data_IF_026779261041
#
_entry.id   IF_026779261041
#
_cell.length_a   1.000
_cell.length_b   1.000
_cell.length_c   1.000
_cell.angle_alpha   90.00
_cell.angle_beta   90.00
_cell.angle_gamma   90.00
#
_symmetry.space_group_name_H-M   'P 1'
#
loop_
_entity.id
_entity.type
_entity.pdbx_description
1 polymer ?
#
# COMPACT_ATOMS: atom_id res chain seq x y z
N UNK A 1 -28.40 -13.35 -4.40
CA UNK A 1 -27.20 -13.78 -5.27
C UNK A 1 -26.13 -14.20 -4.58
N UNK A 2 -26.13 -15.41 -5.60
CA UNK A 2 -24.64 -16.55 -4.32
C UNK A 2 -23.45 -15.55 -4.91
N UNK A 3 -22.27 -15.78 -4.32
CA UNK A 3 -20.88 -15.32 -3.98
C UNK A 3 -19.67 -16.15 -3.98
N UNK A 4 -18.86 -16.35 -5.04
CA UNK A 4 -17.86 -17.26 -4.57
C UNK A 4 -16.69 -16.24 -3.58
N UNK A 5 -15.96 -16.66 -2.62
CA UNK A 5 -15.05 -15.81 -2.00
C UNK A 5 -13.23 -16.81 -2.39
N UNK A 6 -12.64 -15.89 -2.60
CA UNK A 6 -11.47 -16.38 -1.74
C UNK A 6 -10.36 -15.05 -1.13
N UNK A 7 -9.97 -15.27 -0.02
CA UNK A 7 -9.78 -14.20 0.67
C UNK A 7 -8.90 -15.13 1.65
N UNK A 8 -8.88 -13.80 2.84
CA UNK A 8 -8.37 -14.00 4.15
C UNK A 8 -9.54 -13.88 5.37
N UNK A 9 -9.21 -14.05 6.46
CA UNK A 9 -10.25 -13.60 7.52
C UNK A 9 -10.62 -12.82 7.43
N UNK A 10 -10.14 -10.98 6.66
CA UNK A 10 -11.24 -10.59 6.60
C UNK A 10 -12.62 -10.59 6.05
N UNK A 11 -12.77 -11.24 5.30
CA UNK A 11 -13.36 -11.56 4.34
C UNK A 11 -14.69 -12.57 5.01
N UNK A 12 -13.78 -13.64 6.04
CA UNK A 12 -14.51 -14.17 6.65
C UNK A 12 -15.22 -13.61 7.67
N UNK A 13 -14.75 -12.83 8.45
CA UNK A 13 -15.58 -12.15 9.42
C UNK A 13 -16.56 -10.49 8.31
N UNK A 14 -16.45 -10.26 7.60
CA UNK A 14 -17.55 -9.85 6.70
C UNK A 14 -18.77 -10.69 6.25
N UNK A 15 -18.24 -11.67 5.78
CA UNK A 15 -19.35 -12.90 5.73
C UNK A 15 -20.09 -13.54 7.13
N UNK A 16 -19.70 -13.13 8.02
CA UNK A 16 -20.17 -13.50 9.31
C UNK A 16 -21.31 -12.57 9.82
N UNK A 17 -21.30 -11.05 9.22
CA UNK A 17 -22.23 -10.23 9.59
C UNK A 17 -23.78 -10.33 9.11
N UNK A 18 -24.77 -10.02 9.40
CA UNK A 18 -25.98 -10.08 9.13
C UNK A 18 -26.14 -9.05 7.91
N UNK A 19 -25.25 -8.10 7.44
CA UNK A 19 -26.04 -7.33 6.58
C UNK A 19 -25.06 -7.46 5.27
N UNK A 20 -24.69 -8.81 5.22
CA UNK A 20 -23.41 -9.28 4.08
C UNK A 20 -24.31 -9.45 2.87
N UNK A 21 -24.21 -9.07 1.89
CA UNK A 21 -25.30 -8.62 0.62
C UNK A 21 -25.53 -10.04 -0.49
N UNK A 22 -24.82 -10.63 0.35
CA UNK A 22 -24.67 -12.17 -1.12
C UNK A 22 -24.46 -13.51 -0.02
N UNK A 23 -25.19 -14.35 -0.65
CA UNK A 23 -25.07 -15.91 0.10
C UNK A 23 -23.62 -16.71 -0.11
N UNK A 24 -22.65 -16.88 0.38
CA UNK A 24 -21.62 -17.53 0.60
C UNK A 24 -22.28 -19.19 -0.02
N UNK A 25 -21.58 -19.27 -1.61
CA UNK A 25 -21.37 -21.02 -1.41
C UNK A 25 -19.73 -21.51 -1.28
N UNK A 26 -19.26 -20.86 -1.98
CA UNK A 26 -17.59 -21.68 -1.61
C UNK A 26 -16.53 -20.25 -1.04
N UNK A 27 -15.99 -20.79 -0.27
CA UNK A 27 -14.83 -19.75 1.18
C UNK A 27 -13.33 -20.44 0.53
N UNK A 28 -12.46 -19.76 0.13
CA UNK A 28 -11.08 -20.26 0.66
C UNK A 28 -10.40 -19.13 0.69
N UNK A 29 -9.94 -19.83 2.43
CA UNK A 29 -9.45 -18.76 2.94
C UNK A 29 -7.79 -18.67 3.49
N UNK A 30 -6.90 -18.19 3.76
CA UNK A 30 -5.77 -17.92 4.01
C UNK A 30 -5.00 -19.13 3.19
N UNK A 31 -5.47 -19.10 1.30
CA UNK A 31 -4.34 -19.35 0.62
C UNK A 31 -3.49 -18.57 -0.14
N UNK A 32 -2.79 -18.58 -0.13
CA UNK A 32 -2.14 -18.12 -1.55
C UNK A 32 -2.15 -18.16 -2.76
N UNK A 33 -2.37 -17.35 -4.31
CA UNK A 33 -2.85 -17.88 -5.13
C UNK A 33 -1.84 -19.32 -5.40
N UNK A 34 -0.42 -18.74 -5.53
CA UNK A 34 0.75 -19.72 -6.16
C UNK A 34 0.31 -20.95 -4.88
N UNK A 35 -0.15 -20.74 -3.51
CA UNK A 35 -0.58 -21.87 -2.89
C UNK A 35 -1.64 -23.13 -3.72
N UNK A 36 -2.61 -22.08 -4.02
CA UNK A 36 -4.00 -22.35 -4.24
C UNK A 36 -3.87 -23.08 -5.82
N UNK A 37 -2.85 -23.13 -6.67
CA UNK A 37 -3.16 -23.51 -8.49
C UNK A 37 -1.50 -24.45 -8.09
N UNK A 38 -0.99 -24.79 -7.04
CA UNK A 38 0.17 -25.75 -6.84
C UNK A 38 -0.53 -27.27 -7.28
N UNK A 39 0.31 -28.38 -6.62
CA UNK A 39 -0.06 -29.65 -6.89
C UNK A 39 -0.54 -29.54 -5.51
N UNK A 40 -1.39 -30.83 -5.08
CA UNK A 40 -1.79 -31.56 -3.97
C UNK A 40 -0.77 -32.00 -3.08
N UNK A 41 -0.12 -32.11 -1.76
CA UNK A 41 0.64 -32.78 -0.91
C UNK A 41 0.28 -33.83 -0.64
N UNK A 42 -1.12 -34.46 -0.69
CA UNK A 42 -1.77 -35.87 -0.42
C UNK A 42 -1.90 -36.33 0.97
N UNK A 43 -2.11 -35.66 1.69
CA UNK A 43 -2.38 -36.03 3.35
C UNK A 43 -3.64 -36.35 3.64
N UNK A 44 -3.90 -37.34 5.02
CA UNK A 44 -4.79 -36.63 5.72
C UNK A 44 -4.86 -36.15 7.20
N UNK A 45 -5.75 -35.83 7.17
CA UNK A 45 -5.90 -35.07 8.63
C UNK A 45 -5.87 -35.45 9.82
N UNK A 46 -5.47 -37.05 10.11
CA UNK A 46 -4.65 -37.57 11.01
C UNK A 46 -3.32 -37.03 11.19
N UNK A 47 -2.25 -36.78 10.12
CA UNK A 47 -1.18 -36.36 9.72
C UNK A 47 -0.29 -34.91 10.52
N UNK A 48 -1.61 -34.48 10.90
CA UNK A 48 -1.11 -32.90 11.40
C UNK A 48 -1.42 -33.04 12.78
N UNK A 49 -0.31 -32.28 13.37
CA UNK A 49 -0.08 -32.63 15.06
C UNK A 49 -0.65 -31.03 15.41
N UNK A 50 -1.83 -31.07 15.54
CA UNK A 50 -2.61 -29.64 16.55
C UNK A 50 -4.10 -30.96 17.05
N UNK A 51 -4.29 -29.80 18.10
CA UNK A 51 -5.91 -30.66 18.58
C UNK A 51 -6.89 -29.07 18.26
N UNK A 52 -6.20 -28.01 17.38
CA UNK A 52 -7.49 -27.25 16.51
C UNK A 52 -8.07 -27.91 15.37
N UNK A 53 -8.95 -27.99 15.60
CA UNK A 53 -9.71 -28.20 14.45
C UNK A 53 -10.01 -27.59 13.33
N UNK A 54 -9.27 -25.79 13.60
CA UNK A 54 -9.61 -25.06 12.80
C UNK A 54 -8.29 -25.05 12.01
N UNK A 55 -7.60 -25.04 12.53
CA UNK A 55 -5.88 -25.33 12.00
C UNK A 55 -5.43 -26.13 11.49
N UNK A 56 -6.34 -27.58 12.14
CA UNK A 56 -6.28 -28.98 11.17
C UNK A 56 -7.13 -28.61 9.63
N UNK A 57 -8.69 -27.94 10.31
CA UNK A 57 -8.84 -27.85 8.45
C UNK A 57 -8.20 -27.06 7.51
N UNK A 58 -7.79 -25.72 7.84
CA UNK A 58 -6.76 -25.23 7.14
C UNK A 58 -5.59 -25.61 6.66
N UNK A 59 -5.25 -26.26 7.15
CA UNK A 59 -3.78 -26.86 6.92
C UNK A 59 -4.14 -28.15 5.90
N UNK A 60 -5.18 -28.96 6.28
CA UNK A 60 -5.37 -29.77 4.99
C UNK A 60 -5.93 -29.18 4.30
N UNK A 61 -6.64 -28.29 3.93
CA UNK A 61 -7.42 -27.49 2.25
C UNK A 61 -6.26 -26.87 2.11
N UNK A 62 -5.53 -26.48 2.75
CA UNK A 62 -4.00 -25.96 1.72
C UNK A 62 -2.86 -26.97 1.41
N UNK A 63 -2.69 -27.77 1.85
CA UNK A 63 -1.81 -28.86 1.47
C UNK A 63 -2.74 -29.72 0.20
N UNK A 64 -3.73 -30.07 0.56
CA UNK A 64 -4.77 -31.42 -0.17
C UNK A 64 -5.10 -29.81 -1.59
N UNK A 65 -5.48 -29.20 -1.74
CA UNK A 65 -6.03 -28.28 -2.91
C UNK A 65 -7.34 -28.30 -2.86
N UNK A 66 -8.56 -28.52 -1.96
CA UNK A 66 -9.79 -29.18 -2.06
C UNK A 66 -10.68 -28.72 -2.93
N UNK A 67 -10.86 -26.63 -3.51
CA UNK A 67 -11.70 -26.36 -3.33
C UNK A 67 -11.44 -25.53 -4.51
N UNK A 68 -10.38 -25.39 -5.65
CA UNK A 68 -10.14 -25.33 -6.70
C UNK A 68 -11.08 -25.53 -7.50
N UNK A 69 -11.54 -27.13 -7.95
CA UNK A 69 -12.31 -27.45 -8.81
C UNK A 69 -13.54 -27.49 -8.05
N UNK A 70 -14.15 -27.02 -6.88
CA UNK A 70 -15.41 -26.58 -6.58
C UNK A 70 -16.03 -25.08 -7.57
N UNK A 71 -15.04 -24.21 -7.46
CA UNK A 71 -14.66 -22.94 -7.87
C UNK A 71 -14.90 -23.07 -9.49
N UNK A 72 -14.25 -24.10 -10.12
CA UNK A 72 -14.64 -24.42 -11.79
C UNK A 72 -15.45 -25.29 -12.06
N UNK A 73 -15.86 -25.99 -11.20
CA UNK A 73 -17.32 -27.15 -11.85
C UNK A 73 -18.40 -26.45 -11.30
N UNK A 74 -18.64 -25.77 -10.20
CA UNK A 74 -20.09 -25.23 -10.04
C UNK A 74 -20.09 -23.59 -9.47
N UNK A 75 -19.25 -22.96 -10.32
CA UNK A 75 -19.18 -21.68 -9.70
C UNK A 75 -20.55 -20.61 -9.52
N UNK A 76 -20.31 -19.81 -8.43
CA UNK A 76 -21.28 -18.34 -8.34
C UNK A 76 -21.31 -17.81 -9.28
N UNK A 77 -22.22 -17.26 -9.21
CA UNK A 77 -22.43 -15.75 -10.44
C UNK A 77 -21.34 -14.71 -9.97
N UNK A 78 -20.90 -14.34 -8.53
CA UNK A 78 -20.27 -13.58 -8.25
C UNK A 78 -19.06 -13.99 -7.40
N UNK A 79 -17.79 -13.66 -8.08
CA UNK A 79 -16.92 -13.88 -7.23
C UNK A 79 -16.22 -13.06 -6.28
N UNK A 80 -15.66 -12.50 -4.85
CA UNK A 80 -15.15 -11.59 -3.89
C UNK A 80 -13.16 -12.18 -4.08
N UNK A 81 -12.65 -11.16 -4.05
CA UNK A 81 -11.39 -11.72 -3.93
C UNK A 81 -10.97 -10.39 -3.09
N UNK A 82 -9.98 -11.47 -1.79
CA UNK A 82 -8.82 -10.14 -1.28
C UNK A 82 -7.29 -10.61 -1.37
N UNK A 83 -6.19 -10.40 -1.40
CA UNK A 83 -4.95 -11.03 -1.85
C UNK A 83 -4.47 -10.85 -0.58
N UNK A 84 -4.49 -10.48 0.97
CA UNK A 84 -3.90 -10.29 2.09
C UNK A 84 -3.05 -11.76 2.51
N UNK A 85 -3.81 -12.78 1.67
CA UNK A 85 -3.07 -14.24 1.67
C UNK A 85 -1.80 -14.35 1.27
N UNK A 86 -1.17 -13.51 -0.14
CA UNK A 86 -0.52 -13.59 -0.65
C UNK A 86 0.80 -12.73 -0.09
N UNK A 87 0.53 -12.03 1.62
CA UNK A 87 1.48 -12.13 1.98
C UNK A 87 2.05 -12.93 2.90
N UNK A 88 1.47 -13.99 3.03
CA UNK A 88 1.88 -15.43 3.99
C UNK A 88 2.90 -16.01 3.54
N UNK A 89 4.00 -16.64 4.44
CA UNK A 89 4.72 -17.20 4.32
C UNK A 89 4.54 -18.85 3.47
N UNK A 90 5.48 -18.74 2.19
CA UNK A 90 5.29 -19.71 1.30
C UNK A 90 6.59 -20.29 1.20
N UNK A 91 6.52 -21.80 1.37
CA UNK A 91 7.66 -22.65 0.87
C UNK A 91 6.94 -23.26 -0.25
N UNK A 92 8.22 -23.79 -0.99
CA UNK A 92 8.51 -24.66 -2.42
C UNK A 92 8.38 -26.09 -1.68
N UNK A 93 8.04 -27.21 -2.33
CA UNK A 93 8.35 -28.80 -1.71
C UNK A 93 7.71 -29.09 -3.05
N UNK A 94 9.28 -29.78 -3.95
CA UNK A 94 8.79 -30.60 -5.22
C UNK A 94 8.98 -29.81 -6.45
N UNK A 95 8.63 -28.59 -6.59
CA UNK A 95 8.27 -27.35 -7.05
C UNK A 95 6.86 -26.93 -7.20
N UNK A 96 5.99 -27.55 -5.72
CA UNK A 96 4.85 -26.86 -5.62
C UNK A 96 5.11 -26.34 -4.18
N UNK A 97 3.30 -24.83 -3.81
CA UNK A 97 3.88 -24.40 -2.91
C UNK A 97 2.27 -24.67 -2.13
N UNK A 98 2.92 -24.17 -0.73
CA UNK A 98 1.87 -24.53 0.59
C UNK A 98 2.50 -23.19 1.31
N UNK A 99 1.57 -23.19 2.47
CA UNK A 99 1.98 -21.75 3.57
C UNK A 99 3.00 -22.81 4.38
N UNK A 100 3.46 -22.03 4.73
CA UNK A 100 4.70 -22.43 5.98
C UNK A 100 3.88 -23.14 7.21
N UNK A 101 3.34 -22.04 7.31
CA UNK A 101 2.06 -22.60 8.95
C UNK A 101 1.21 -23.95 8.98
N UNK A 102 1.17 -24.28 7.50
CA UNK A 102 -0.08 -25.48 7.28
C UNK A 102 1.07 -26.82 7.38
N UNK A 103 2.34 -26.69 6.41
CA UNK A 103 3.46 -27.63 6.52
C UNK A 103 3.61 -28.03 7.85
N UNK A 104 4.26 -26.80 9.20
CA UNK A 104 4.57 -27.14 10.57
C UNK A 104 3.78 -27.57 10.84
N UNK A 105 2.60 -27.39 10.93
CA UNK A 105 1.61 -28.83 11.61
C UNK A 105 1.77 -30.14 11.37
N UNK A 106 2.49 -30.69 9.89
CA UNK A 106 2.63 -32.57 9.49
C UNK A 106 3.83 -32.75 10.72
N UNK A 107 3.09 -33.93 11.28
CA UNK A 107 3.84 -35.00 12.11
C UNK A 107 5.28 -35.45 11.16
N UNK A 108 5.65 -35.12 10.35
CA UNK A 108 6.53 -35.37 9.59
C UNK A 108 6.95 -34.26 8.59
N UNK A 109 7.35 -33.33 8.75
CA UNK A 109 7.42 -32.14 7.43
C UNK A 109 8.49 -32.46 7.02
N UNK A 110 8.52 -32.20 5.08
CA UNK A 110 9.27 -32.75 4.40
C UNK A 110 10.22 -31.60 4.63
N UNK A 111 11.36 -31.93 3.90
CA UNK A 111 12.60 -30.31 3.80
C UNK A 111 11.52 -29.67 2.88
N UNK A 112 11.70 -28.06 2.75
CA UNK A 112 11.26 -27.32 2.11
C UNK A 112 11.99 -26.08 1.78
N UNK A 113 11.77 -25.39 0.96
CA UNK A 113 12.44 -23.58 0.94
C UNK A 113 11.60 -23.19 0.59
N UNK A 114 11.96 -21.93 2.05
CA UNK A 114 11.36 -20.44 1.78
C UNK A 114 11.42 -19.62 1.06
N UNK A 115 9.88 -19.31 -0.06
CA UNK A 115 10.19 -18.41 -0.69
C UNK A 115 10.38 -17.01 -0.30
N UNK A 116 11.11 -15.96 -1.25
CA UNK A 116 10.91 -14.71 -1.09
C UNK A 116 10.18 -14.14 -1.91
N UNK A 117 9.59 -12.81 -1.07
CA UNK A 117 9.02 -12.15 -1.92
C UNK A 117 9.19 -12.16 -3.63
N UNK A 118 10.00 -11.48 -4.26
CA UNK A 118 10.10 -11.58 -5.30
C UNK A 118 9.74 -12.91 -6.42
N UNK A 119 10.07 -13.85 -5.35
CA UNK A 119 9.69 -15.51 -6.06
C UNK A 119 8.28 -15.65 -6.12
N UNK A 120 8.02 -15.57 -5.35
CA UNK A 120 6.33 -15.30 -5.22
C UNK A 120 5.82 -14.35 -5.81
N UNK A 121 6.24 -13.57 -6.20
CA UNK A 121 5.58 -12.58 -7.32
C UNK A 121 5.58 -13.48 -8.77
N UNK A 122 6.81 -13.77 -8.84
CA UNK A 122 7.57 -14.57 -10.42
C UNK A 122 6.57 -15.98 -10.56
N UNK A 123 6.41 -16.65 -9.72
CA UNK A 123 5.34 -17.62 -9.57
C UNK A 123 4.27 -17.24 -9.69
N UNK A 124 3.45 -16.48 -8.92
CA UNK A 124 2.16 -15.69 -9.16
C UNK A 124 1.91 -15.62 -10.86
N UNK A 125 2.94 -15.11 -11.79
CA UNK A 125 3.18 -14.89 -12.96
C UNK A 125 3.01 -16.07 -14.15
N UNK A 126 3.38 -17.21 -12.91
CA UNK A 126 3.05 -18.66 -13.97
C UNK A 126 1.15 -18.67 -13.66
N UNK A 127 1.02 -18.35 -12.53
CA UNK A 127 -0.65 -18.94 -12.35
C UNK A 127 -1.37 -17.91 -12.62
N UNK A 128 -0.68 -16.58 -13.26
CA UNK A 128 -1.84 -15.49 -12.95
C UNK A 128 -2.78 -15.77 -15.00
N UNK A 129 -2.63 -16.84 -15.64
CA UNK A 129 -3.69 -16.70 -16.86
C UNK A 129 -4.89 -17.87 -16.39
N UNK A 130 -4.27 -18.53 -15.41
CA UNK A 130 -5.25 -19.70 -14.66
C UNK A 130 -6.00 -19.15 -13.85
N UNK A 131 -5.59 -18.06 -13.02
CA UNK A 131 -6.41 -17.21 -12.14
C UNK A 131 -7.43 -16.41 -12.65
N UNK A 132 -7.06 -15.74 -14.11
CA UNK A 132 -7.77 -14.65 -14.81
C UNK A 132 -8.33 -15.89 -15.80
N UNK A 133 -8.54 -16.77 -16.14
CA UNK A 133 -9.26 -17.29 -16.58
C UNK A 133 -10.52 -17.88 -15.70
N UNK A 134 -10.25 -18.17 -14.29
CA UNK A 134 -11.02 -18.91 -13.21
C UNK A 134 -12.37 -17.62 -13.06
N UNK A 135 -11.38 -16.48 -13.02
CA UNK A 135 -12.12 -14.88 -12.53
C UNK A 135 -13.28 -14.60 -13.99
N UNK A 136 -12.60 -15.04 -14.68
CA UNK A 136 -13.31 -14.24 -16.45
C UNK A 136 -14.56 -15.16 -16.21
N UNK A 137 -14.77 -16.30 -15.47
CA UNK A 137 -16.16 -17.33 -15.65
C UNK A 137 -17.32 -16.75 -15.07
N UNK A 138 -17.11 -15.75 -13.87
CA UNK A 138 -17.88 -14.94 -12.85
C UNK A 138 -18.66 -13.73 -13.97
N UNK A 139 -19.62 -13.68 -13.15
CA UNK A 139 -20.49 -12.33 -14.12
C UNK A 139 -19.72 -10.68 -13.78
N UNK A 140 -19.36 -11.09 -12.34
CA UNK A 140 -18.37 -9.79 -11.70
C UNK A 140 -17.61 -10.25 -10.49
N UNK A 141 -16.30 -9.97 -10.22
CA UNK A 141 -14.98 -9.71 -9.85
C UNK A 141 -15.29 -8.44 -9.01
N UNK A 142 -15.34 -8.98 -7.44
CA UNK A 142 -15.00 -7.74 -6.49
C UNK A 142 -13.53 -8.02 -5.50
N UNK A 143 -13.17 -7.59 -6.37
CA UNK A 143 -11.29 -6.90 -5.42
C UNK A 143 -11.92 -5.89 -4.20
N UNK A 144 -11.32 -6.46 -3.10
CA UNK A 144 -11.44 -5.81 -1.77
C UNK A 144 -9.23 -5.25 -1.90
N UNK A 145 -9.34 -4.29 -1.96
CA UNK A 145 -7.79 -3.53 -1.92
C UNK A 145 -7.67 -3.48 -0.48
N UNK A 146 -7.29 -3.94 0.64
CA UNK A 146 -6.52 -3.99 1.49
C UNK A 146 -5.52 -3.01 2.28
N UNK A 147 -5.68 -2.23 3.06
CA UNK A 147 -4.28 -1.52 3.59
C UNK A 147 -4.07 -1.94 4.16
N UNK A 148 -2.17 -2.06 4.48
CA UNK A 148 -1.16 -2.57 5.34
C UNK A 148 -0.47 -2.01 5.90
N UNK A 149 -0.17 -1.67 6.98
CA UNK A 149 0.86 -0.74 7.37
C UNK A 149 2.56 -0.80 7.15
N UNK A 150 2.69 -2.21 6.82
CA UNK A 150 4.49 -2.13 6.17
C UNK A 150 3.99 -1.69 4.67
N UNK A 151 4.85 -0.75 4.26
CA UNK A 151 5.23 0.43 3.43
C UNK A 151 5.53 -1.11 2.00
N UNK A 152 6.52 -2.11 2.06
CA UNK A 152 6.78 -2.83 1.30
C UNK A 152 5.90 -3.77 1.29
N UNK A 153 4.96 -4.05 2.21
CA UNK A 153 3.86 -4.76 1.69
C UNK A 153 2.79 -4.17 0.76
N UNK A 154 2.35 -2.97 1.31
CA UNK A 154 1.56 -2.61 0.41
C UNK A 154 1.86 -2.22 -0.99
N UNK A 155 2.73 -2.04 -1.48
CA UNK A 155 3.48 -1.82 -2.55
C UNK A 155 3.66 -3.18 -3.46
N UNK A 156 4.07 -4.14 -2.61
CA UNK A 156 3.44 -5.27 -2.91
C UNK A 156 2.03 -6.53 -3.78
N UNK A 157 1.09 -5.52 -2.68
CA UNK A 157 0.01 -5.94 -2.70
C UNK A 157 -0.82 -4.99 -4.15
N UNK A 158 -0.38 -3.77 -3.83
CA UNK A 158 -1.04 -2.76 -5.07
C UNK A 158 -0.45 -2.91 -6.17
N UNK A 159 0.77 -3.48 -6.48
CA UNK A 159 1.41 -4.32 -7.69
C UNK A 159 0.56 -5.60 -8.29
N UNK A 160 -0.21 -5.81 -7.74
CA UNK A 160 -0.89 -7.28 -7.74
C UNK A 160 -2.43 -6.82 -8.00
N UNK A 161 -3.21 -5.76 -6.99
CA UNK A 161 -4.00 -5.07 -7.43
C UNK A 161 -4.79 -4.62 -9.13
N UNK A 162 -3.03 -3.70 -9.07
CA UNK A 162 -3.11 -3.26 -10.72
C UNK A 162 -2.84 -4.69 -11.67
N UNK A 163 -2.19 -5.40 -11.46
CA UNK A 163 -2.06 -6.46 -12.13
C UNK A 163 -3.59 -7.30 -12.58
N UNK A 164 -4.45 -7.23 -11.71
CA UNK A 164 -5.58 -7.79 -11.96
C UNK A 164 -6.91 -6.76 -12.90
N UNK A 165 -6.64 -5.53 -12.07
CA UNK A 165 -7.72 -4.45 -13.00
C UNK A 165 -7.05 -4.20 -14.86
N UNK A 166 -6.15 -4.58 -14.82
CA UNK A 166 -5.51 -4.18 -16.16
C UNK A 166 -5.56 -5.47 -16.83
N UNK A 167 -6.41 -6.92 -15.89
CA UNK A 167 -6.81 -8.07 -16.85
C UNK A 167 -7.63 -8.74 -16.98
N UNK A 168 -8.64 -7.71 -16.18
CA UNK A 168 -10.11 -8.43 -15.84
C UNK A 168 -11.19 -7.21 -15.97
N UNK A 169 -11.57 -7.58 -17.53
CA UNK A 169 -13.33 -6.77 -17.76
C UNK A 169 -14.08 -6.28 -17.12
N UNK A 170 -14.12 -7.70 -16.37
CA UNK A 170 -15.33 -8.02 -15.60
C UNK A 170 -15.29 -7.64 -14.08
N UNK A 171 -14.06 -6.99 -13.57
CA UNK A 171 -14.11 -6.32 -12.13
C UNK A 171 -14.60 -5.63 -11.33
N UNK A 172 -14.27 -5.18 -10.40
CA UNK A 172 -14.87 -3.90 -9.54
C UNK A 172 -13.81 -3.82 -8.39
N UNK A 173 -13.53 -2.58 -7.99
CA UNK A 173 -12.75 -2.63 -6.90
C UNK A 173 -13.31 -1.74 -5.88
N UNK A 174 -12.81 -1.94 -4.43
CA UNK A 174 -13.23 -1.71 -3.43
C UNK A 174 -12.20 -1.31 -2.87
N UNK A 175 -11.53 0.23 -2.68
CA UNK A 175 -10.28 0.45 -0.98
C UNK A 175 -11.07 0.12 -0.15
N UNK A 176 -10.67 0.08 0.36
CA UNK A 176 -10.85 -0.25 2.13
C UNK A 176 -10.20 0.80 2.82
N UNK A 177 -10.52 1.58 3.70
CA UNK A 177 -10.12 2.50 4.88
C UNK A 177 -9.05 2.14 5.49
N UNK A 178 -8.26 2.84 5.61
CA UNK A 178 -6.91 2.25 6.30
C UNK A 178 -7.46 1.68 8.34
N UNK A 179 -6.90 1.01 8.62
CA UNK A 179 -7.24 0.67 9.81
C UNK A 179 -6.52 1.51 11.13
N UNK A 180 -7.40 1.95 11.86
CA UNK A 180 -6.81 2.70 13.39
C UNK A 180 -5.69 2.11 13.46
N UNK A 181 -4.80 2.81 13.61
CA UNK A 181 -3.04 2.97 14.70
C UNK A 181 -3.52 1.71 15.63
N UNK A 182 -2.21 0.43 15.86
CA UNK A 182 -2.60 -0.82 16.52
C UNK A 182 -3.34 -1.49 16.62
N UNK A 183 -4.63 -1.39 15.59
CA UNK A 183 -5.65 -2.22 15.31
C UNK A 183 -5.07 -3.39 13.90
N UNK A 184 -4.87 -4.76 14.23
CA UNK A 184 -4.78 -5.74 12.67
C UNK A 184 -6.55 -5.79 12.44
N UNK A 185 -6.61 -6.27 11.09
CA UNK A 185 -7.82 -6.59 10.34
C UNK A 185 -8.52 -7.64 11.18
N UNK A 186 -8.31 -8.10 12.60
CA UNK A 186 -9.20 -8.96 13.09
C UNK A 186 -9.53 -8.81 14.59
N UNK A 187 -9.02 -7.25 14.77
CA UNK A 187 -9.44 -7.00 16.09
C UNK A 187 -10.21 -5.40 15.58
N UNK A 188 -10.38 -5.37 14.21
CA UNK A 188 -11.13 -4.37 13.96
C UNK A 188 -12.29 -3.36 14.53
N UNK A 189 -12.74 -2.38 14.61
CA UNK A 189 -14.34 -1.98 15.33
C UNK A 189 -15.70 -2.77 14.25
N UNK A 190 -16.60 -3.24 14.74
CA UNK A 190 -17.30 -3.63 13.88
C UNK A 190 -17.62 -2.92 13.08
N UNK A 191 -17.79 -1.35 13.48
CA UNK A 191 -18.42 -0.30 12.22
C UNK A 191 -17.20 -0.33 11.02
N UNK A 192 -16.20 -1.25 11.24
CA UNK A 192 -15.59 -1.21 9.85
C UNK A 192 -16.02 -1.79 8.88
N UNK A 193 -16.19 -3.32 9.64
CA UNK A 193 -16.78 -4.50 8.68
C UNK A 193 -18.07 -3.64 8.14
N UNK A 194 -18.89 -3.38 8.69
CA UNK A 194 -19.84 -2.72 8.29
C UNK A 194 -20.18 -1.40 7.46
N UNK A 195 -18.77 -0.67 7.52
CA UNK A 195 -19.29 0.42 6.22
C UNK A 195 -18.17 -0.91 4.69
N UNK A 196 -17.70 -1.57 5.17
CA UNK A 196 -17.42 -2.24 4.07
C UNK A 196 -18.41 -3.02 3.59
N UNK A 197 -19.07 -3.95 3.95
CA UNK A 197 -20.21 -3.97 3.67
C UNK A 197 -21.37 -3.47 2.79
N UNK A 198 -21.58 -1.92 3.66
CA UNK A 198 -22.27 -0.95 2.73
C UNK A 198 -21.84 -0.32 1.26
N UNK A 199 -20.21 -0.72 1.11
CA UNK A 199 -19.96 -0.24 0.35
C UNK A 199 -19.97 -1.01 -1.11
N UNK A 200 -19.97 -2.81 -0.60
CA UNK A 200 -20.80 -3.67 -0.99
C UNK A 200 -21.50 -4.24 -1.83
N UNK A 201 -22.52 -3.38 -0.92
CA UNK A 201 -24.04 -3.62 -1.47
C UNK A 201 -24.66 -2.29 -2.52
N UNK A 202 -23.25 -0.83 -2.19
CA UNK A 202 -23.83 0.46 -3.33
C UNK A 202 -23.09 -0.30 -4.83
N UNK A 203 -21.71 -1.32 -4.84
CA UNK A 203 -22.36 -1.99 -6.16
C UNK A 203 -23.19 -2.37 -7.15
N UNK A 204 -23.87 -3.21 -6.15
CA UNK A 204 -25.36 -3.43 -6.63
C UNK A 204 -26.35 -2.49 -6.38
N UNK A 205 -26.29 -1.00 -6.43
CA UNK A 205 -27.21 0.31 -6.71
C UNK A 205 -26.96 0.45 -8.17
N UNK A 206 -28.77 0.56 -8.39
CA UNK A 206 -29.61 0.90 -9.40
C UNK A 206 -29.35 3.01 -9.33
N UNK A 207 -29.35 3.35 -8.14
CA UNK A 207 -29.46 4.69 -7.90
C UNK A 207 -28.07 4.83 -8.48
N UNK A 208 -28.12 6.10 -9.26
CA UNK A 208 -26.69 6.80 -10.28
C UNK A 208 -26.43 7.39 -8.71
N UNK A 209 -26.67 8.18 -7.81
CA UNK A 209 -26.54 9.10 -6.43
C UNK A 209 -25.88 8.17 -5.62
N UNK A 210 -26.28 6.56 -5.38
CA UNK A 210 -25.55 6.14 -4.12
C UNK A 210 -25.10 5.01 -4.83
N UNK A 211 -24.88 5.02 -6.01
CA UNK A 211 -23.77 3.37 -6.50
C UNK A 211 -22.35 4.16 -5.95
N UNK A 212 -21.64 3.14 -5.73
CA UNK A 212 -19.89 3.34 -5.85
C UNK A 212 -19.48 3.33 -7.07
N UNK A 213 -19.44 4.24 -7.81
CA UNK A 213 -19.50 4.37 -9.23
C UNK A 213 -17.21 4.51 -9.22
N UNK A 214 -16.85 4.90 -8.47
CA UNK A 214 -15.39 5.09 -8.51
C UNK A 214 -14.77 4.66 -7.31
N UNK A 215 -13.47 3.75 -7.54
CA UNK A 215 -12.66 3.28 -6.56
C UNK A 215 -11.82 4.55 -6.77
N UNK A 216 -11.46 5.41 -5.59
CA UNK A 216 -10.39 6.64 -5.67
C UNK A 216 -9.39 5.96 -4.87
N UNK A 217 -8.19 6.49 -5.43
CA UNK A 217 -7.22 6.66 -4.85
C UNK A 217 -6.60 7.98 -4.83
N UNK A 218 -6.20 8.44 -3.34
CA UNK A 218 -5.35 9.43 -3.43
C UNK A 218 -4.02 9.22 -2.62
N UNK A 219 -3.32 9.75 -3.05
CA UNK A 219 -1.78 9.32 -2.29
C UNK A 219 -1.03 10.81 -2.51
N UNK A 220 -0.14 11.69 -1.40
CA UNK A 220 0.90 12.53 -1.57
C UNK A 220 0.43 13.57 -2.56
N UNK A 221 0.82 13.90 -3.86
CA UNK A 221 0.37 14.72 -5.24
C UNK A 221 -0.39 13.56 -5.84
N UNK A 222 -0.90 12.94 -6.02
CA UNK A 222 -1.70 11.98 -6.87
C UNK A 222 -3.04 11.77 -6.54
N UNK A 223 -3.96 11.39 -7.86
CA UNK A 223 -5.16 11.36 -7.46
C UNK A 223 -5.35 10.08 -8.88
N UNK A 224 -5.93 9.01 -8.63
CA UNK A 224 -6.88 8.00 -9.07
C UNK A 224 -7.84 7.63 -9.16
N UNK A 225 -8.71 7.20 -10.42
CA UNK A 225 -9.88 6.69 -10.24
C UNK A 225 -10.04 5.83 -10.99
N UNK A 226 -10.75 4.64 -10.62
CA UNK A 226 -11.13 3.35 -10.99
C UNK A 226 -12.91 3.09 -11.26
N UNK A 227 -13.45 2.76 -12.39
CA UNK A 227 -14.89 2.93 -12.67
C UNK A 227 -15.41 1.84 -12.30
N UNK A 228 -16.52 1.60 -11.29
CA UNK A 228 -16.77 0.39 -11.05
C UNK A 228 -18.34 0.32 -11.83
N UNK A 229 -17.83 -0.12 -13.15
CA UNK A 229 -19.04 -0.06 -14.00
C UNK A 229 -18.89 -1.09 -15.50
N UNK A 230 -19.28 -2.44 -15.42
CA UNK A 230 -18.68 -3.78 -15.85
C UNK A 230 -19.92 -3.26 -17.19
N UNK A 231 -19.19 -2.95 -18.71
CA UNK A 231 -19.60 -2.68 -19.90
C UNK A 231 -18.34 -1.88 -20.85
N UNK A 232 -18.39 -2.47 -22.17
CA UNK A 232 -17.29 -1.73 -22.88
C UNK A 232 -18.08 -0.45 -23.28
N UNK A 233 -17.55 0.89 -22.84
CA UNK A 233 -17.47 2.66 -23.01
C UNK A 233 -16.28 2.98 -23.28
N UNK A 234 -16.24 4.13 -23.65
CA UNK A 234 -15.17 4.93 -24.32
C UNK A 234 -15.70 6.44 -23.06
N UNK A 235 -14.95 6.99 -22.63
CA UNK A 235 -14.66 7.60 -21.69
C UNK A 235 -13.83 8.92 -21.93
N UNK A 236 -14.01 9.71 -21.55
CA UNK A 236 -13.06 11.42 -21.35
C UNK A 236 -13.21 11.67 -19.99
N UNK A 237 -11.82 11.58 -19.57
CA UNK A 237 -11.50 12.14 -18.34
C UNK A 237 -11.02 13.48 -18.47
N UNK A 238 -11.75 14.44 -17.53
CA UNK A 238 -11.80 16.12 -17.41
C UNK A 238 -10.70 16.04 -16.19
N UNK A 239 -9.88 16.60 -16.02
CA UNK A 239 -9.53 17.41 -14.77
C UNK A 239 -9.71 18.32 -14.45
N UNK A 240 -10.43 19.21 -13.33
CA UNK A 240 -10.59 20.35 -12.50
C UNK A 240 -9.62 20.49 -11.50
N UNK A 241 -9.15 21.81 -11.57
CA UNK A 241 -8.68 22.59 -10.52
C UNK A 241 -9.14 23.77 -9.95
N UNK A 242 -9.46 23.49 -8.80
CA UNK A 242 -10.13 25.09 -8.17
C UNK A 242 -12.02 25.38 -9.23
N UNK A 243 -12.13 24.28 -9.57
CA UNK A 243 -13.47 24.25 -10.55
C UNK A 243 -13.43 24.58 -12.05
N UNK A 244 -12.17 24.73 -12.43
CA UNK A 244 -12.17 25.21 -13.85
C UNK A 244 -11.42 23.78 -14.26
N UNK A 245 -11.52 23.31 -15.83
CA UNK A 245 -10.92 22.54 -16.44
C UNK A 245 -9.61 22.56 -16.82
N UNK A 246 -9.11 22.08 -16.25
CA UNK A 246 -6.66 22.04 -16.97
C UNK A 246 -6.43 21.13 -17.77
N UNK A 247 -6.86 20.16 -17.68
CA UNK A 247 -7.03 18.46 -18.76
C UNK A 247 -8.30 18.09 -18.92
N UNK A 248 -8.20 17.45 -20.39
CA UNK A 248 -8.64 16.44 -20.48
C UNK A 248 -8.33 15.43 -21.64
N UNK A 249 -8.35 13.88 -21.82
CA UNK A 249 -7.96 12.88 -21.94
C UNK A 249 -8.42 12.79 -23.12
N UNK A 250 -8.05 12.11 -24.40
CA UNK A 250 -8.08 11.72 -25.99
C UNK A 250 -9.12 10.79 -24.68
N UNK A 251 -10.61 10.19 -25.64
CA UNK A 251 -11.70 9.38 -25.73
C UNK A 251 -10.81 7.79 -25.57
N UNK A 252 -11.12 7.16 -24.25
CA UNK A 252 -10.00 5.68 -23.89
C UNK A 252 -11.29 4.70 -23.30
N UNK A 253 -11.18 3.35 -23.52
CA UNK A 253 -11.85 2.74 -22.81
C UNK A 253 -11.11 1.75 -21.31
N UNK A 254 -10.01 2.71 -21.02
CA UNK A 254 -9.32 2.45 -20.00
C UNK A 254 -10.92 2.71 -18.88
N UNK A 255 -11.00 1.78 -18.26
CA UNK A 255 -11.49 2.61 -16.41
C UNK A 255 -10.66 2.88 -15.53
N UNK A 256 -9.42 2.84 -15.59
CA UNK A 256 -8.28 3.51 -14.85
C UNK A 256 -7.88 5.16 -15.56
N UNK A 257 -7.77 6.13 -14.51
CA UNK A 257 -7.42 7.39 -14.80
C UNK A 257 -6.45 7.34 -13.86
N UNK A 258 -5.11 8.24 -13.82
CA UNK A 258 -4.15 8.81 -12.48
C UNK A 258 -3.73 10.19 -13.32
N UNK A 259 -3.60 11.58 -12.20
CA UNK A 259 -3.10 12.19 -12.13
C UNK A 259 -2.31 12.84 -11.48
N UNK A 260 -1.23 13.64 -11.57
CA UNK A 260 -0.10 14.00 -10.42
C UNK A 260 -0.33 15.62 -10.05
N UNK A 261 -0.70 16.42 -9.53
CA UNK A 261 -0.75 17.47 -8.75
C UNK A 261 0.68 18.15 -8.98
N UNK A 262 0.51 18.88 -9.69
CA UNK A 262 1.96 19.93 -9.90
C UNK A 262 1.58 21.29 -9.25
N UNK A 263 0.26 21.84 -9.01
CA UNK A 263 0.45 23.16 -8.38
C UNK A 263 -0.80 23.16 -7.24
N UNK A 264 -0.55 23.49 -5.97
CA UNK A 264 -1.45 23.87 -4.97
C UNK A 264 -2.85 23.66 -5.30
N UNK A 265 -3.71 23.77 -4.63
CA UNK A 265 -5.49 23.60 -5.12
C UNK A 265 -6.51 22.72 -4.84
N UNK A 266 -7.63 22.61 -5.25
CA UNK A 266 -8.56 21.80 -5.38
C UNK A 266 -8.85 20.72 -6.38
N UNK A 267 -8.88 19.68 -6.68
CA UNK A 267 -8.51 18.87 -7.77
C UNK A 267 -9.97 17.93 -7.58
N UNK A 268 -10.94 17.44 -8.70
CA UNK A 268 -11.33 16.27 -8.90
C UNK A 268 -11.44 15.89 -10.41
N UNK A 269 -11.67 14.78 -10.64
CA UNK A 269 -11.59 14.32 -12.13
C UNK A 269 -13.07 14.08 -12.49
N UNK A 270 -13.73 14.10 -13.65
CA UNK A 270 -14.48 14.52 -14.25
C UNK A 270 -14.83 13.08 -15.14
N UNK A 271 -16.01 11.92 -14.28
CA UNK A 271 -16.16 10.82 -15.89
C UNK A 271 -16.87 11.28 -16.93
N UNK A 272 -17.07 11.14 -18.33
CA UNK A 272 -17.76 11.38 -19.18
C UNK A 272 -17.92 10.16 -19.91
N UNK A 273 -19.08 9.86 -19.94
CA UNK A 273 -19.35 8.55 -20.97
C UNK A 273 -19.16 9.25 -22.17
N UNK A 274 -18.70 8.49 -23.61
CA UNK A 274 -18.94 9.46 -24.82
C UNK A 274 -20.06 8.73 -25.37
N UNK A 275 -20.14 8.00 -25.86
CA UNK A 275 -21.65 7.16 -26.02
C UNK A 275 -22.99 6.75 -25.13
N UNK A 276 -23.17 7.60 -24.12
CA UNK A 276 -24.50 7.24 -23.35
C UNK A 276 -24.92 8.10 -22.49
N UNK A 277 -26.37 7.61 -22.27
CA UNK A 277 -26.91 8.82 -22.12
C UNK A 277 -26.69 9.01 -20.20
N UNK A 278 -26.01 8.39 -20.11
CA UNK A 278 -25.54 8.52 -18.47
C UNK A 278 -24.89 9.48 -17.99
N UNK A 279 -25.36 10.61 -17.58
CA UNK A 279 -24.58 11.59 -16.79
C UNK A 279 -23.18 11.48 -16.68
N UNK A 280 -22.35 12.70 -16.62
CA UNK A 280 -21.00 12.72 -16.22
C UNK A 280 -21.27 12.76 -14.57
N UNK A 281 -20.11 12.03 -14.18
CA UNK A 281 -20.16 12.36 -12.63
C UNK A 281 -17.98 12.64 -12.11
N UNK A 282 -18.47 13.45 -11.17
CA UNK A 282 -17.02 14.04 -10.40
C UNK A 282 -17.00 13.32 -9.51
N UNK A 283 -15.22 12.72 -9.35
CA UNK A 283 -14.72 12.17 -8.14
C UNK A 283 -14.77 12.76 -6.99
N UNK A 284 -14.66 12.82 -5.81
CA UNK A 284 -14.20 13.35 -4.54
C UNK A 284 -13.18 14.60 -4.89
N UNK A 285 -13.70 15.85 -4.41
CA UNK A 285 -12.78 16.73 -4.15
C UNK A 285 -11.47 16.33 -3.33
N UNK A 286 -10.41 16.64 -3.65
CA UNK A 286 -9.06 16.53 -2.76
C UNK A 286 -8.75 17.81 -2.84
N UNK A 287 -8.52 18.34 -1.62
CA UNK A 287 -7.57 20.04 -1.18
C UNK A 287 -6.20 19.61 -1.35
N UNK A 288 -5.32 19.77 -2.37
CA UNK A 288 -3.99 19.60 -2.68
C UNK A 288 -3.38 20.67 -1.87
N UNK A 289 -2.68 20.28 -0.54
CA UNK A 289 -1.71 22.47 -0.05
C UNK A 289 -0.38 22.60 -1.14
N UNK A 290 0.06 21.76 -2.50
CA UNK A 290 1.26 21.74 -3.03
C UNK A 290 2.31 20.91 -2.00
N UNK A 291 3.67 20.48 -2.21
CA UNK A 291 4.98 20.14 -2.41
C UNK A 291 5.08 21.77 -0.87
N UNK A 292 5.09 21.04 0.29
CA UNK A 292 5.74 22.17 1.39
C UNK A 292 6.86 21.96 1.27
N UNK A 293 7.36 23.02 0.82
CA UNK A 293 8.53 23.34 0.77
C UNK A 293 9.05 24.03 2.19
N UNK A 294 8.59 22.97 2.97
CA UNK A 294 8.95 23.45 4.63
C UNK A 294 10.30 23.60 5.12
N UNK A 295 11.13 24.48 4.41
CA UNK A 295 12.10 25.37 5.15
C UNK A 295 11.31 25.11 6.62
N UNK A 296 10.93 24.04 7.05
CA UNK A 296 10.53 24.37 8.57
C UNK A 296 11.43 25.63 9.58
N UNK A 297 10.99 26.96 9.73
CA UNK A 297 12.01 27.86 11.01
C UNK A 297 11.93 26.89 11.99
N UNK A 298 13.05 26.38 12.17
CA UNK A 298 13.64 25.37 13.33
C UNK A 298 14.53 26.31 14.01
N UNK A 299 14.63 26.75 15.78
CA UNK A 299 15.32 27.15 16.05
C UNK A 299 16.36 26.36 16.92
N UNK A 300 15.65 25.31 17.29
CA UNK A 300 16.62 24.14 18.49
C UNK A 300 16.43 22.67 17.36
N UNK A 301 17.64 22.15 17.83
CA UNK A 301 17.91 20.58 17.23
C UNK A 301 17.99 19.75 18.00
N UNK A 302 17.42 18.58 17.94
CA UNK A 302 17.17 17.49 18.84
C UNK A 302 18.56 16.77 18.31
N UNK A 303 19.38 16.14 19.66
CA UNK A 303 20.78 15.54 19.51
C UNK A 303 20.60 14.24 19.52
N UNK A 304 20.84 13.26 18.37
CA UNK A 304 20.89 11.95 17.94
C UNK A 304 21.60 11.35 19.23
N UNK A 305 21.23 9.84 19.35
CA UNK A 305 21.50 8.97 20.51
C UNK A 305 22.90 8.73 19.90
N UNK A 306 23.08 8.45 19.11
CA UNK A 306 24.94 7.82 18.05
C UNK A 306 25.59 9.41 17.42
N UNK A 307 26.62 9.57 18.73
CA UNK A 307 27.56 10.80 17.76
C UNK A 307 28.04 10.55 17.03
N UNK A 308 27.00 11.42 15.40
CA UNK A 308 27.47 11.58 14.27
C UNK A 308 26.92 13.05 13.88
N UNK A 309 27.90 14.01 14.43
CA UNK A 309 27.13 15.22 14.24
C UNK A 309 28.34 16.12 12.92
N UNK A 310 28.54 15.69 11.83
CA UNK A 310 28.81 16.67 10.24
C UNK A 310 27.57 17.06 10.15
N UNK A 311 26.31 16.11 9.74
CA UNK A 311 25.35 16.85 9.97
C UNK A 311 24.56 18.08 10.60
N UNK A 312 24.62 17.68 11.90
CA UNK A 312 24.10 19.32 12.54
C UNK A 312 24.91 20.33 12.82
N UNK A 313 26.64 20.33 12.64
CA UNK A 313 27.23 20.92 12.53
C UNK A 313 27.31 21.86 11.17
N UNK A 314 27.00 21.57 9.88
CA UNK A 314 26.05 21.74 8.63
C UNK A 314 25.03 22.31 9.03
N UNK A 315 23.80 21.76 10.08
CA UNK A 315 22.60 22.68 9.77
C UNK A 315 23.20 24.21 10.94
N UNK A 316 23.99 23.72 12.00
CA UNK A 316 24.21 25.24 12.75
C UNK A 316 25.23 26.07 12.08
N UNK A 317 25.75 25.89 10.78
CA UNK A 317 26.01 26.55 10.15
C UNK A 317 25.28 27.24 9.34
N UNK A 318 23.65 27.01 9.00
CA UNK A 318 23.27 27.72 8.18
C UNK A 318 22.17 27.72 8.36
N UNK A 319 21.69 27.85 9.51
CA UNK A 319 20.46 28.13 10.28
C UNK A 319 20.72 28.75 11.20
N UNK A 320 20.26 30.15 11.98
CA UNK A 320 20.36 30.38 13.23
C UNK A 320 20.06 29.78 14.32
N UNK A 321 20.57 28.23 15.08
CA UNK A 321 20.06 27.64 15.95
C UNK A 321 20.69 28.12 17.57
N UNK A 322 19.66 28.79 18.11
CA UNK A 322 19.80 29.02 19.40
C UNK A 322 19.95 27.77 20.56
N UNK A 323 20.17 26.34 19.94
CA UNK A 323 20.17 25.83 20.58
C UNK A 323 20.01 24.42 20.63
N UNK A 324 20.30 23.08 20.86
CA UNK A 324 19.92 21.45 21.19
C UNK A 324 19.37 21.12 22.14
N UNK A 325 18.43 20.53 22.03
CA UNK A 325 17.77 19.57 22.64
C UNK A 325 18.40 18.10 22.91
N UNK A 326 18.28 18.08 24.63
CA UNK A 326 18.92 17.02 24.72
C UNK A 326 19.25 16.84 26.65
N UNK A 327 20.18 16.51 27.27
CA UNK A 327 20.23 15.96 28.47
C UNK A 327 21.31 17.31 28.74
N UNK A 328 21.11 18.48 29.27
CA UNK A 328 22.17 19.43 29.70
C UNK A 328 23.25 18.86 31.08
N UNK A 329 22.86 17.92 31.78
CA UNK A 329 23.48 17.73 32.60
C UNK A 329 24.84 16.35 32.16
N UNK A 330 24.58 15.97 30.44
CA UNK A 330 25.66 15.68 30.14
C UNK A 330 26.64 16.62 29.29
N UNK A 331 25.53 17.50 29.46
CA UNK A 331 26.59 18.63 28.53
C UNK A 331 26.41 19.73 28.76
N UNK A 332 27.29 20.01 30.14
CA UNK A 332 27.27 21.37 31.27
C UNK A 332 27.46 22.82 30.58
N UNK A 333 28.66 22.62 29.76
CA UNK A 333 28.81 23.61 28.97
C UNK A 333 28.37 23.87 27.70
N UNK A 334 27.36 23.36 26.71
CA UNK A 334 27.06 23.09 26.08
C UNK A 334 27.56 21.76 25.18
N UNK A 335 27.29 22.18 23.95
CA UNK A 335 27.85 20.86 22.45
C UNK A 335 28.55 21.81 22.20
N UNK A 336 29.66 21.73 21.49
CA UNK A 336 30.24 22.65 20.62
C UNK A 336 30.23 24.45 20.79
N UNK A 337 30.30 24.66 22.30
CA UNK A 337 29.67 26.05 22.42
C UNK A 337 27.99 26.50 22.22
N UNK A 338 27.37 25.47 21.72
CA UNK A 338 25.83 25.35 21.71
C UNK A 338 25.57 25.09 22.59
N UNK A 339 24.33 26.12 23.45
CA UNK A 339 23.63 26.18 24.35
C UNK A 339 22.63 24.51 24.41
N UNK A 340 22.83 23.64 25.13
CA UNK A 340 21.69 22.60 25.31
C UNK A 340 20.65 22.95 26.36
N UNK A 341 19.66 22.18 25.73
CA UNK A 341 18.25 22.40 26.67
C UNK A 341 17.33 21.43 26.64
N UNK A 342 16.68 20.94 28.02
CA UNK A 342 15.95 19.94 27.84
C UNK A 342 14.89 20.30 26.68
N UNK A 343 14.27 19.38 26.17
CA UNK A 343 12.62 19.29 25.15
C UNK A 343 11.63 20.25 25.82
N UNK A 344 11.04 20.35 26.87
CA UNK A 344 10.45 20.85 27.57
C UNK A 344 10.75 21.99 28.33
N UNK A 345 11.55 22.95 27.71
CA UNK A 345 12.40 24.05 28.04
C UNK A 345 12.49 25.00 26.51
N UNK A 346 11.68 24.50 26.10
CA UNK A 346 11.34 25.11 24.69
C UNK A 346 10.18 24.48 24.07
N UNK A 347 9.46 25.82 23.01
CA UNK A 347 8.09 25.41 21.98
C UNK A 347 8.45 24.38 20.99
N UNK A 348 7.92 22.82 20.97
CA UNK A 348 8.60 22.19 20.20
C UNK A 348 8.47 22.01 19.11
N UNK A 349 7.18 23.15 18.60
CA UNK A 349 6.89 23.59 17.06
C UNK A 349 8.43 24.20 16.48
N UNK A 350 9.33 24.94 17.26
CA UNK A 350 10.55 25.27 16.94
C UNK A 350 11.78 24.24 16.59
N UNK A 351 11.62 23.06 16.60
CA UNK A 351 12.14 21.72 17.37
C UNK A 351 12.36 21.02 16.08
N UNK A 352 13.94 20.81 15.48
CA UNK A 352 13.80 19.84 14.35
C UNK A 352 14.29 18.32 15.23
N UNK A 353 13.50 17.50 15.10
CA UNK A 353 13.66 16.35 15.70
C UNK A 353 14.57 15.45 14.78
N UNK A 354 15.32 14.65 15.92
CA UNK A 354 16.62 13.63 15.22
C UNK A 354 16.31 13.09 13.88
N UNK A 355 15.07 12.16 13.88
CA UNK A 355 14.62 11.58 12.62
C UNK A 355 14.49 12.43 11.25
N UNK A 356 14.62 13.85 11.65
CA UNK A 356 14.21 15.36 10.66
C UNK A 356 15.41 15.24 10.11
N UNK A 357 16.41 15.48 10.72
CA UNK A 357 17.87 15.84 10.24
C UNK A 357 18.45 15.23 8.72
N UNK A 358 18.72 14.30 8.46
CA UNK A 358 19.02 13.84 7.30
C UNK A 358 17.94 13.99 6.12
N UNK A 359 16.83 14.47 6.08
CA UNK A 359 15.89 14.90 4.75
C UNK A 359 16.30 16.62 4.69
N UNK A 360 16.15 17.38 6.11
CA UNK A 360 17.16 18.92 5.89
C UNK A 360 17.83 18.67 5.68
N UNK A 361 18.91 18.27 5.76
CA UNK A 361 20.40 18.39 4.91
C UNK A 361 20.39 17.83 3.54
N UNK A 362 19.50 17.19 3.08
CA UNK A 362 19.08 16.70 1.85
C UNK A 362 18.54 18.39 1.16
N UNK A 363 17.53 19.07 1.59
CA UNK A 363 16.60 20.08 1.29
C UNK A 363 18.21 20.73 1.03
N UNK A 364 18.46 21.42 2.50
CA UNK A 364 19.73 22.84 2.08
C UNK A 364 20.61 22.41 1.10
N UNK A 365 20.93 20.94 1.00
CA UNK A 365 22.07 20.65 -0.42
C UNK A 365 21.54 20.99 -1.53
N UNK A 366 20.26 20.86 -2.31
CA UNK A 366 19.87 21.11 -2.94
C UNK A 366 19.55 22.85 -3.78
N UNK A 367 19.18 23.05 -1.99
CA UNK A 367 19.18 24.64 -2.31
C UNK A 367 20.48 25.73 -2.78
N UNK A 368 21.91 24.79 -2.27
CA UNK A 368 23.05 25.49 -2.24
C UNK A 368 23.67 25.58 -3.58
N UNK A 369 24.25 26.78 -4.27
CA UNK A 369 25.10 26.38 -5.37
C UNK A 369 26.11 25.61 -4.91
N UNK A 370 26.82 24.55 -6.21
CA UNK A 370 27.78 23.18 -6.00
C UNK A 370 29.15 23.86 -5.37
N UNK A 371 29.11 25.19 -5.55
CA UNK A 371 30.79 25.82 -4.98
C UNK A 371 30.32 25.87 -3.28
N UNK A 372 29.43 26.73 -3.10
CA UNK A 372 29.55 26.64 -1.60
C UNK A 372 29.28 25.33 -0.84
N UNK A 373 28.52 24.11 -1.57
CA UNK A 373 27.95 23.35 -0.88
C UNK A 373 29.41 22.21 -0.92
N UNK A 374 29.85 22.42 -1.92
CA UNK A 374 31.69 21.72 -1.70
C UNK A 374 32.31 22.04 -0.81
N UNK A 375 32.76 23.40 -0.65
CA UNK A 375 33.38 24.11 0.51
C UNK A 375 32.78 23.86 1.95
N UNK A 376 31.47 23.10 1.75
CA UNK A 376 30.66 23.03 3.44
C UNK A 376 31.18 21.52 3.16
N UNK A 377 31.07 20.17 2.40
CA UNK A 377 31.36 19.33 2.62
C UNK A 377 32.90 19.15 2.54
N UNK A 378 34.06 19.70 2.29
CA UNK A 378 35.08 19.22 2.28
C UNK A 378 35.47 19.48 3.84
N UNK A 379 34.82 21.03 4.87
CA UNK A 379 34.54 21.13 5.54
C UNK A 379 34.54 20.18 6.77
N UNK A 380 33.61 19.51 6.68
CA UNK A 380 32.57 18.71 7.88
C UNK A 380 32.77 17.50 7.39
N UNK A 381 33.38 16.67 6.24
CA UNK A 381 33.09 15.30 6.54
C UNK A 381 34.49 14.46 6.27
N UNK A 382 35.12 15.39 6.53
CA UNK A 382 36.70 14.36 6.93
C UNK A 382 37.30 13.36 6.83
N UNK A 383 36.17 12.27 7.85
CA UNK A 383 36.46 10.94 8.25
C UNK A 383 35.46 10.59 8.42
N UNK A 384 34.01 11.00 8.20
CA UNK A 384 32.58 10.55 8.17
C UNK A 384 32.29 9.23 7.93
N UNK A 385 31.64 7.98 9.18
CA UNK A 385 30.96 6.33 8.82
C UNK A 385 29.95 6.53 7.98
N UNK A 386 29.49 7.27 7.55
CA UNK A 386 28.18 7.46 6.25
C UNK A 386 28.71 8.10 4.95
N UNK A 387 29.50 6.78 4.78
CA UNK A 387 30.31 6.95 3.33
C UNK A 387 29.17 6.76 1.91
N UNK A 388 27.81 6.38 2.34
CA UNK A 388 27.07 6.36 1.21
C UNK A 388 26.46 7.62 0.58
N UNK A 389 26.42 8.07 1.85
CA UNK A 389 24.67 9.39 2.02
C UNK A 389 25.65 10.54 1.58
N UNK A 390 27.16 10.65 2.08
CA UNK A 390 27.86 11.56 1.51
C UNK A 390 28.70 11.65 -0.01
N UNK A 391 29.05 10.29 -0.41
CA UNK A 391 28.93 10.05 -1.75
C UNK A 391 27.82 10.31 -2.38
N UNK A 392 26.72 10.61 -2.23
CA UNK A 392 25.31 10.67 -2.66
C UNK A 392 25.59 12.04 -2.93
N UNK A 393 25.84 12.79 -2.11
CA UNK A 393 25.97 14.67 -1.83
C UNK A 393 27.08 15.09 -2.57
N UNK A 394 27.93 14.18 -2.89
CA UNK A 394 29.23 14.73 -3.99
C UNK A 394 28.52 14.53 -5.01
N UNK A 395 27.51 13.35 -5.62
CA UNK A 395 27.24 13.35 -7.14
C UNK A 395 25.94 14.11 -7.41
N UNK A 396 25.29 14.98 -6.28
CA UNK A 396 24.37 15.75 -6.75
C UNK A 396 25.04 17.42 -6.72
N UNK A 397 26.41 17.07 -6.47
CA UNK A 397 27.29 18.15 -6.77
C UNK A 397 27.68 18.07 -8.17
N UNK A 398 27.92 17.18 -8.56
CA UNK A 398 29.06 17.07 -10.19
C UNK A 398 27.84 17.07 -11.39
N UNK A 399 26.96 16.74 -10.94
CA UNK A 399 25.20 16.54 -12.15
C UNK A 399 24.25 16.90 -11.45
N UNK A 400 24.22 18.72 -11.55
CA UNK A 400 23.07 19.47 -11.16
C UNK A 400 21.59 19.17 -12.48
N UNK A 401 21.81 18.57 -13.37
CA UNK A 401 21.07 18.43 -14.11
C UNK A 401 20.46 17.01 -13.89
N UNK A 402 20.93 16.14 -13.19
CA UNK A 402 20.06 14.31 -13.17
C UNK A 402 18.84 14.29 -12.67
N UNK A 403 18.09 15.52 -12.28
CA UNK A 403 16.88 15.23 -11.39
C UNK A 403 15.75 15.76 -12.63
N UNK A 404 15.50 15.62 -13.72
CA UNK A 404 14.27 16.30 -14.42
C UNK A 404 13.43 14.90 -15.04
#
# INVERSE_FOLDING_TARGET
MDIDIIGSSLTKELTDFKNFPYKVKHIIENQSINSLFSKPFNIEMAELNTDDLAEITNAYRDLNKTHVKKLENDPAQNMMIDLTSELNDICEINGSFYNVSSVSLLSQPPEYWNLARIQKFRNLKLYLDKLVNLLGNYEKVILLKVSVHSKEDQEFLDSLYTLLQNKLDNLLAITLPELPENRNLFDAPLEYYNDINNMIRKLASNNYNDQLLFDEIHSDDHLSVFINYIESREYIYDIYKDGKPIFSSAPTTSRTFGFTFEQPGKYRIRVNPVNSNVEPRFSSTYDWPGKIDQLQKFNYIELPEKNNDWKIDILCYHYDILGLIGNPYKYPEGYNNIPVYLEAEVEQQDILYSSQITDQVLVMANDLDSISFKVIMDKFTGQSQDEPLVKYLYHLIENPEADV
#
